data_IF_077888047887
#
_entry.id   IF_077888047887
#
_cell.length_a   1.000
_cell.length_b   1.000
_cell.length_c   1.000
_cell.angle_alpha   90.00
_cell.angle_beta   90.00
_cell.angle_gamma   90.00
#
_symmetry.space_group_name_H-M   'P 1'
#
loop_
_entity.id
_entity.type
_entity.pdbx_description
1 polymer ?
#
# COMPACT_ATOMS: atom_id res chain seq x y z
N UNK A 1 -24.91 1.51 -44.54
CA UNK A 1 -25.34 0.46 -43.79
C UNK A 1 -24.52 0.51 -42.41
N UNK A 2 -25.64 1.03 -41.10
CA UNK A 2 -25.30 1.02 -39.75
C UNK A 2 -25.27 -0.13 -38.87
N UNK A 3 -23.80 -0.88 -38.97
CA UNK A 3 -24.45 -1.99 -38.33
C UNK A 3 -23.90 -1.78 -36.57
N UNK A 4 -24.84 -1.65 -35.64
CA UNK A 4 -25.00 -1.77 -34.25
C UNK A 4 -23.79 -2.29 -33.60
N UNK A 5 -23.12 -1.01 -32.44
CA UNK A 5 -21.98 -1.80 -31.91
C UNK A 5 -22.63 -2.54 -30.58
N UNK A 6 -22.40 -3.54 -30.29
CA UNK A 6 -23.40 -3.54 -29.06
C UNK A 6 -22.28 -3.73 -27.64
N UNK A 7 -23.29 -2.89 -26.97
CA UNK A 7 -23.08 -2.40 -25.85
C UNK A 7 -23.27 -3.73 -24.99
N UNK A 8 -22.36 -4.17 -23.69
CA UNK A 8 -22.76 -5.58 -23.21
C UNK A 8 -21.49 -5.40 -22.29
N UNK A 9 -20.77 -4.63 -21.20
CA UNK A 9 -20.13 -5.27 -20.48
C UNK A 9 -21.01 -5.72 -19.20
N UNK A 10 -21.03 -7.24 -18.82
CA UNK A 10 -21.85 -7.53 -17.40
C UNK A 10 -21.29 -6.57 -16.30
N UNK A 11 -22.00 -6.04 -15.67
CA UNK A 11 -21.81 -5.29 -14.48
C UNK A 11 -22.31 -6.43 -13.34
N UNK A 12 -21.69 -6.87 -12.20
CA UNK A 12 -21.66 -7.28 -10.82
C UNK A 12 -21.35 -8.84 -11.17
N UNK A 13 -19.91 -8.79 -10.69
CA UNK A 13 -19.81 -10.09 -9.54
C UNK A 13 -19.29 -9.27 -8.06
N UNK A 14 -19.49 -8.59 -7.55
CA UNK A 14 -19.22 -7.70 -6.34
C UNK A 14 -19.59 -8.78 -5.25
N UNK A 15 -18.85 -9.56 -5.24
CA UNK A 15 -18.88 -10.69 -4.22
C UNK A 15 -18.65 -9.37 -2.55
N UNK A 16 -19.73 -10.00 -1.54
CA UNK A 16 -19.86 -10.07 -0.16
C UNK A 16 -18.65 -9.30 0.67
N UNK A 17 -18.32 -7.80 0.59
CA UNK A 17 -16.79 -8.07 0.68
C UNK A 17 -16.80 -7.76 2.38
N UNK A 18 -16.58 -8.69 3.20
CA UNK A 18 -16.84 -9.18 4.84
C UNK A 18 -15.85 -7.99 5.18
N UNK A 19 -16.95 -7.13 5.47
CA UNK A 19 -16.15 -5.27 5.95
C UNK A 19 -15.00 -5.52 7.30
N UNK A 20 -15.42 -6.61 8.08
CA UNK A 20 -14.32 -6.99 9.12
C UNK A 20 -12.93 -7.15 8.88
N UNK A 21 -12.74 -8.41 7.80
CA UNK A 21 -11.70 -8.83 7.73
C UNK A 21 -10.70 -7.77 7.01
N UNK A 22 -11.37 -7.02 5.91
CA UNK A 22 -11.22 -5.57 5.46
C UNK A 22 -10.43 -4.62 5.71
N UNK A 23 -11.68 -3.88 6.83
CA UNK A 23 -11.03 -3.55 7.95
C UNK A 23 -9.97 -3.55 8.95
N UNK A 24 -9.93 -4.73 9.00
CA UNK A 24 -8.42 -5.32 9.78
C UNK A 24 -7.39 -5.31 9.13
N UNK A 25 -7.61 -6.11 8.01
CA UNK A 25 -6.20 -5.87 6.90
C UNK A 25 -5.68 -5.05 6.21
N UNK A 26 -6.87 -3.90 6.17
CA UNK A 26 -6.14 -2.37 5.38
C UNK A 26 -5.56 -1.69 6.69
N UNK A 27 -6.39 -1.55 7.71
CA UNK A 27 -6.02 -0.93 9.33
C UNK A 27 -4.69 -1.69 9.39
N UNK A 28 -4.26 -2.75 9.44
CA UNK A 28 -2.94 -3.82 9.87
C UNK A 28 -1.75 -2.77 8.23
N UNK A 29 -2.46 -3.07 7.44
CA UNK A 29 -1.26 -2.71 6.35
C UNK A 29 -1.23 -1.85 6.18
N UNK A 30 -1.80 -0.32 6.87
CA UNK A 30 -1.74 1.06 7.10
C UNK A 30 -0.63 1.22 8.49
N UNK A 31 -0.99 0.62 9.35
CA UNK A 31 -0.08 0.51 10.65
C UNK A 31 1.44 0.24 9.73
N UNK A 32 1.87 -1.09 9.71
CA UNK A 32 2.63 -1.81 8.71
C UNK A 32 3.30 -0.53 7.61
N UNK A 33 2.33 0.16 6.97
CA UNK A 33 3.08 0.86 5.86
C UNK A 33 3.72 2.02 5.99
N UNK A 34 2.80 2.50 6.96
CA UNK A 34 3.57 4.18 7.97
C UNK A 34 4.77 3.56 8.48
N UNK A 35 4.88 2.59 9.50
CA UNK A 35 6.46 2.15 10.10
C UNK A 35 7.37 1.92 8.81
N UNK A 36 7.02 1.46 7.65
CA UNK A 36 8.15 1.14 6.92
C UNK A 36 7.75 1.84 5.08
N UNK A 37 7.31 2.58 5.50
CA UNK A 37 7.14 3.56 4.18
C UNK A 37 7.04 2.90 3.11
N UNK A 38 5.85 1.75 2.79
CA UNK A 38 5.61 0.69 1.77
C UNK A 38 5.75 0.83 0.59
N UNK A 39 4.36 2.23 0.31
CA UNK A 39 3.61 2.73 -0.57
C UNK A 39 4.75 2.80 -1.79
N UNK A 40 5.79 3.07 -2.09
CA UNK A 40 7.03 3.13 -3.09
C UNK A 40 8.39 3.05 -2.10
N UNK A 41 8.11 2.81 -0.60
CA UNK A 41 9.64 2.29 0.17
C UNK A 41 10.10 1.75 -0.13
N UNK A 42 9.35 0.37 -0.80
CA UNK A 42 10.04 -1.10 -1.39
C UNK A 42 10.83 -0.81 -2.31
N UNK A 43 10.99 0.24 -2.86
CA UNK A 43 11.98 0.73 -3.75
C UNK A 43 12.93 1.85 -3.45
N UNK A 44 12.06 3.02 -2.81
CA UNK A 44 13.01 3.97 -2.72
C UNK A 44 13.82 3.60 -1.31
N UNK A 45 13.91 2.76 -0.69
CA UNK A 45 14.54 2.84 0.90
C UNK A 45 15.30 1.80 0.54
N UNK A 46 15.78 0.67 -0.57
CA UNK A 46 16.79 0.25 -0.67
C UNK A 46 17.46 1.16 -2.04
N UNK A 47 16.84 1.85 -2.59
CA UNK A 47 17.56 2.65 -3.40
C UNK A 47 18.86 3.82 -2.91
N UNK A 48 18.01 4.49 -2.06
CA UNK A 48 18.29 5.40 -1.08
C UNK A 48 19.64 4.53 0.12
N UNK A 49 19.06 3.79 0.58
CA UNK A 49 20.15 3.42 1.36
C UNK A 49 21.42 2.57 0.21
N UNK A 50 21.40 1.82 -0.38
CA UNK A 50 22.61 0.86 -0.93
C UNK A 50 23.19 1.77 -2.19
N UNK A 51 22.29 2.28 -3.06
CA UNK A 51 22.72 3.25 -4.26
C UNK A 51 23.03 4.32 -3.72
N UNK A 52 22.39 5.28 -2.69
CA UNK A 52 22.25 6.66 -1.97
C UNK A 52 23.12 6.90 -1.06
N UNK A 53 23.56 5.13 -0.31
CA UNK A 53 24.19 5.84 1.02
C UNK A 53 23.77 5.78 2.35
N UNK A 54 22.80 6.23 2.39
CA UNK A 54 21.85 6.85 3.21
C UNK A 54 21.53 5.98 4.18
N UNK A 55 21.88 5.84 5.83
CA UNK A 55 21.83 5.22 6.50
C UNK A 55 19.84 4.78 6.67
N UNK A 56 19.68 3.69 7.02
CA UNK A 56 18.10 3.20 7.07
C UNK A 56 17.11 4.34 7.55
N UNK A 57 17.15 4.88 8.61
CA UNK A 57 16.49 6.02 9.53
C UNK A 57 16.36 7.01 8.22
N UNK A 58 17.93 7.60 7.57
CA UNK A 58 17.54 8.71 7.05
C UNK A 58 16.79 8.48 5.19
N UNK A 59 17.44 7.23 4.81
CA UNK A 59 16.33 6.55 3.92
C UNK A 59 14.72 6.54 3.79
N UNK A 60 14.35 6.04 5.06
CA UNK A 60 13.09 5.69 5.47
C UNK A 60 12.45 7.41 5.52
N UNK A 61 13.04 8.49 6.03
CA UNK A 61 12.84 9.52 6.18
C UNK A 61 12.90 10.37 4.94
N UNK A 62 13.48 10.30 4.08
CA UNK A 62 13.54 10.94 2.73
C UNK A 62 12.42 10.07 1.50
N UNK A 63 12.61 9.14 2.01
CA UNK A 63 10.86 8.36 1.16
C UNK A 63 10.18 9.05 1.77
N UNK A 64 9.41 9.36 2.89
CA UNK A 64 8.55 9.81 3.08
C UNK A 64 8.32 11.37 2.53
N UNK A 65 9.39 11.91 3.07
CA UNK A 65 9.71 13.62 2.29
C UNK A 65 8.84 13.42 0.87
N UNK A 66 9.56 12.34 0.12
CA UNK A 66 9.20 12.01 -1.41
C UNK A 66 7.90 11.66 -1.29
N UNK A 67 7.37 10.87 -0.70
CA UNK A 67 6.15 10.81 -0.85
C UNK A 67 5.33 11.89 -0.33
N UNK A 68 5.16 12.29 0.28
CA UNK A 68 4.63 13.77 0.51
C UNK A 68 4.19 14.90 -0.70
N UNK A 69 5.32 14.57 -1.63
CA UNK A 69 4.93 15.50 -3.17
C UNK A 69 4.07 14.46 -4.05
N UNK A 70 4.84 13.14 -4.05
CA UNK A 70 4.50 12.00 -5.48
C UNK A 70 3.03 11.64 -5.15
N UNK A 71 2.93 11.37 -3.82
CA UNK A 71 1.07 10.49 -3.45
C UNK A 71 0.13 11.55 -4.19
N UNK A 72 0.49 12.71 -3.41
CA UNK A 72 -0.64 13.60 -3.83
C UNK A 72 -0.93 14.20 -5.27
N UNK A 73 -0.21 14.15 -6.42
CA UNK A 73 -0.05 14.08 -7.56
C UNK A 73 -0.97 12.99 -8.07
N UNK A 74 -0.21 11.69 -7.21
CA UNK A 74 -0.97 10.46 -7.79
C UNK A 74 -2.36 9.95 -7.53
N UNK A 75 -2.84 10.62 -6.69
CA UNK A 75 -3.95 10.45 -6.24
C UNK A 75 -4.80 11.74 -7.32
N UNK A 76 -4.39 13.04 -7.86
CA UNK A 76 -5.23 13.75 -8.51
C UNK A 76 -5.04 13.36 -10.02
N UNK A 77 -3.83 12.79 -10.33
CA UNK A 77 -4.03 12.10 -11.60
C UNK A 77 -4.79 10.98 -11.75
N UNK A 78 -4.64 10.35 -10.83
CA UNK A 78 -5.66 8.81 -11.03
C UNK A 78 -7.05 9.55 -10.92
N UNK A 79 -7.60 10.41 -9.74
CA UNK A 79 -9.05 11.01 -9.86
C UNK A 79 -9.40 11.93 -10.98
N UNK A 80 -8.62 12.26 -11.86
CA UNK A 80 -8.45 13.01 -13.03
C UNK A 80 -9.20 11.93 -14.53
N UNK A 81 -8.21 10.54 -13.95
CA UNK A 81 -8.14 9.66 -15.04
C UNK A 81 -9.28 8.29 -15.07
N UNK A 82 -10.04 8.37 -13.68
CA UNK A 82 -10.35 7.59 -13.16
C UNK A 82 -11.99 7.84 -13.20
N UNK A 83 -12.55 6.75 -14.01
CA UNK A 83 -14.19 6.98 -14.39
C UNK A 83 -15.33 6.70 -13.23
N UNK A 84 -14.68 5.51 -12.46
CA UNK A 84 -15.83 5.04 -12.06
C UNK A 84 -16.02 5.77 -10.91
N UNK A 85 -17.32 5.34 -9.95
CA UNK A 85 -17.38 5.72 -8.50
C UNK A 85 -16.25 4.94 -7.56
N UNK A 86 -15.99 6.20 -6.32
CA UNK A 86 -14.87 6.45 -5.60
C UNK A 86 -15.45 5.51 -4.42
N UNK A 87 -14.54 4.62 -3.86
CA UNK A 87 -14.81 3.83 -2.74
C UNK A 87 -15.82 4.64 -1.78
N UNK A 88 -16.56 3.87 -1.13
CA UNK A 88 -17.49 4.59 0.58
C UNK A 88 -16.28 5.91 1.00
N UNK A 89 -16.80 6.96 1.43
CA UNK A 89 -16.03 7.73 1.92
C UNK A 89 -15.68 7.41 3.66
N UNK A 90 -17.12 6.47 3.75
CA UNK A 90 -17.41 6.17 5.05
C UNK A 90 -16.18 5.39 5.77
N UNK A 91 -15.89 4.24 4.73
CA UNK A 91 -14.92 3.16 5.16
C UNK A 91 -13.60 3.86 4.99
N UNK A 92 -13.27 5.17 4.14
CA UNK A 92 -11.57 5.48 3.93
C UNK A 92 -12.01 6.21 5.37
N UNK A 93 -12.63 7.11 5.99
CA UNK A 93 -12.86 7.51 6.99
C UNK A 93 -12.16 7.11 7.87
N UNK A 94 -12.67 6.00 8.26
CA UNK A 94 -12.14 4.91 9.88
C UNK A 94 -11.15 4.36 9.24
N UNK A 95 -10.66 4.00 7.91
CA UNK A 95 -9.03 3.69 7.48
C UNK A 95 -8.16 4.63 8.13
N UNK A 96 -8.31 6.79 7.80
CA UNK A 96 -7.29 7.20 8.11
C UNK A 96 -6.89 7.22 9.94
N UNK A 97 -8.41 6.98 10.38
CA UNK A 97 -8.25 7.06 11.93
C UNK A 97 -7.26 5.95 12.11
N UNK A 98 -6.80 4.81 11.61
CA UNK A 98 -6.47 3.54 11.99
C UNK A 98 -4.85 3.76 11.39
N UNK A 99 -4.21 4.68 10.16
CA UNK A 99 -3.06 4.97 9.91
C UNK A 99 -2.44 5.62 10.65
N UNK A 100 -3.44 6.66 11.21
CA UNK A 100 -2.90 7.62 12.17
C UNK A 100 -2.74 7.16 13.35
N UNK A 101 -3.37 6.38 13.91
CA UNK A 101 -2.82 5.68 15.27
C UNK A 101 -1.60 4.60 14.56
N UNK A 102 -1.74 3.96 14.16
CA UNK A 102 -0.93 3.06 13.09
C UNK A 102 0.55 3.73 12.80
N UNK A 103 0.60 4.97 12.03
CA UNK A 103 1.74 5.80 12.21
C UNK A 103 2.53 6.78 13.22
N UNK A 104 1.64 6.84 14.35
CA UNK A 104 1.74 7.11 15.54
C UNK A 104 2.65 6.48 16.58
N UNK A 105 1.66 5.21 16.26
CA UNK A 105 2.40 3.84 17.35
C UNK A 105 4.14 3.09 16.68
N UNK A 106 3.61 3.34 14.81
CA UNK A 106 5.09 2.77 14.32
C UNK A 106 6.49 3.58 14.51
N UNK A 107 5.73 4.58 14.27
CA UNK A 107 6.96 6.00 14.40
C UNK A 107 7.95 5.60 15.60
N UNK A 108 6.90 5.47 16.87
CA UNK A 108 7.61 5.24 18.05
C UNK A 108 8.29 4.26 18.25
N UNK A 109 8.04 3.32 17.99
CA UNK A 109 8.30 1.66 17.63
C UNK A 109 9.75 1.52 16.37
N UNK A 110 9.44 2.06 15.80
CA UNK A 110 10.47 1.58 14.83
C UNK A 110 11.83 2.69 14.81
N UNK A 111 11.40 3.99 15.66
CA UNK A 111 12.62 4.76 16.24
C UNK A 111 14.20 4.28 17.44
N UNK A 112 13.49 3.56 18.43
CA UNK A 112 13.73 2.36 18.64
C UNK A 112 14.36 1.02 18.22
N UNK A 113 14.46 0.87 17.00
CA UNK A 113 15.08 -0.64 16.94
C UNK A 113 16.69 -0.10 15.69
N UNK A 114 17.25 -0.96 16.03
CA UNK A 114 18.56 -0.40 15.56
C UNK A 114 18.48 -0.77 13.93
N UNK A 115 19.26 -0.05 13.09
CA UNK A 115 19.02 0.11 11.53
C UNK A 115 18.95 -0.76 11.06
N UNK A 116 20.49 -2.17 11.15
CA UNK A 116 19.94 -3.20 10.25
C UNK A 116 18.79 -4.19 11.04
N UNK A 117 18.55 -4.19 12.23
CA UNK A 117 16.92 -5.05 12.13
C UNK A 117 15.89 -4.65 11.82
N UNK A 118 15.39 -2.93 11.50
CA UNK A 118 14.23 -2.54 10.76
C UNK A 118 14.44 -2.54 9.17
N UNK A 119 15.29 -3.24 8.46
CA UNK A 119 16.14 -3.19 7.36
C UNK A 119 15.06 -4.73 7.28
N UNK A 120 15.99 -5.95 8.21
CA UNK A 120 15.57 -6.84 8.32
C UNK A 120 13.82 -7.44 8.34
N UNK A 121 13.22 -6.58 9.35
CA UNK A 121 12.06 -7.04 9.68
C UNK A 121 11.41 -5.99 8.18
N UNK A 122 11.64 -5.13 7.51
CA UNK A 122 11.61 -4.49 6.14
C UNK A 122 11.14 -5.95 4.84
N UNK A 123 12.60 -6.48 5.14
CA UNK A 123 12.77 -7.23 3.98
C UNK A 123 12.01 -9.01 4.49
N UNK A 124 11.69 -9.41 5.53
CA UNK A 124 11.27 -10.16 5.73
C UNK A 124 9.89 -9.64 5.41
N UNK A 125 9.29 -8.61 5.71
CA UNK A 125 7.91 -8.24 5.11
C UNK A 125 7.36 -7.92 3.67
N UNK A 126 8.54 -7.85 3.10
CA UNK A 126 8.58 -7.58 1.63
C UNK A 126 8.01 -9.28 1.32
N UNK A 127 9.14 -10.42 1.39
CA UNK A 127 8.97 -11.47 1.53
C UNK A 127 7.49 -12.41 1.86
N UNK A 128 7.32 -11.76 2.94
CA UNK A 128 5.76 -12.43 3.48
C UNK A 128 4.66 -12.05 2.11
N UNK A 129 4.75 -10.69 1.83
CA UNK A 129 3.85 -10.04 0.32
C UNK A 129 4.11 -10.97 -0.59
N UNK A 130 5.70 -11.23 -0.82
CA UNK A 130 5.70 -11.69 -2.27
C UNK A 130 5.61 -12.94 -2.04
N UNK A 131 5.58 -14.08 -1.09
CA UNK A 131 4.67 -15.34 -0.40
C UNK A 131 3.36 -15.54 -0.71
N UNK A 132 2.49 -14.40 -0.43
CA UNK A 132 0.97 -14.14 -0.52
C UNK A 132 0.82 -14.08 -2.07
N UNK A 133 1.26 -13.19 -2.60
CA UNK A 133 1.00 -12.96 -4.29
C UNK A 133 1.70 -14.09 -5.09
N UNK A 134 2.39 -14.82 -4.47
CA UNK A 134 2.57 -16.04 -5.64
C UNK A 134 2.30 -17.30 -5.25
N UNK A 135 1.54 -17.85 -3.98
CA UNK A 135 0.22 -18.38 -3.62
C UNK A 135 -0.78 -18.26 -4.48
N UNK A 136 -1.43 -16.95 -4.31
CA UNK A 136 -2.64 -16.51 -5.23
C UNK A 136 -1.92 -16.59 -7.02
N UNK A 137 -1.23 -16.42 -7.01
CA UNK A 137 -0.88 -17.12 -8.79
C UNK A 137 -0.88 -18.49 -9.13
N UNK A 138 -0.79 -18.89 -7.84
CA UNK A 138 -0.43 -20.32 -8.34
C UNK A 138 -1.88 -20.64 -7.85
N UNK A 139 -2.85 -20.58 -7.09
CA UNK A 139 -4.30 -20.99 -7.30
C UNK A 139 -4.86 -20.42 -8.23
N UNK A 140 -4.61 -19.68 -8.63
CA UNK A 140 -5.53 -18.95 -10.22
C UNK A 140 -4.63 -19.70 -11.49
N UNK A 141 -3.58 -20.42 -11.35
CA UNK A 141 -3.04 -21.30 -12.25
C UNK A 141 -3.94 -22.87 -12.02
N UNK A 142 -4.10 -22.91 -10.93
CA UNK A 142 -4.55 -24.58 -11.43
C UNK A 142 -6.20 -24.94 -10.87
N UNK A 143 -6.76 -23.36 -11.10
CA UNK A 143 -8.32 -23.33 -11.28
C UNK A 143 -8.50 -22.73 -12.75
#
# INVERSE_FOLDING_TARGET
>A
TVRRIRHGRSEKDGGEVESLPLRAGVGFGGMVSSVLAIGAGAVYIPVLNQFGGLGSRRAIGTSLGLMMVVVPIAVLVHGLLYSDPWPQVDVLAFLVLGVIAGSVIGARVGLRISDPTILRIFAALLLIILSRYAWDLANQMLF
#
